data_IF_235874444148
#
_entry.id   IF_235874444148
#
_cell.length_a   1.000
_cell.length_b   1.000
_cell.length_c   1.000
_cell.angle_alpha   90.00
_cell.angle_beta   90.00
_cell.angle_gamma   90.00
#
_symmetry.space_group_name_H-M   'P 1'
#
loop_
_entity.id
_entity.type
_entity.pdbx_description
1 polymer ?
#
# COMPACT_ATOMS: atom_id res chain seq x y z
N UNK A 1 5.76 9.73 -6.02
CA UNK A 1 7.22 10.30 -5.42
C UNK A 1 8.00 9.85 -4.24
N UNK A 2 8.65 9.25 -4.48
CA UNK A 2 9.59 9.01 -3.06
C UNK A 2 10.24 10.24 -2.66
N UNK A 3 10.54 10.42 -0.82
CA UNK A 3 11.60 11.33 -0.43
C UNK A 3 12.68 10.62 -0.77
N UNK A 4 14.25 11.67 -1.41
CA UNK A 4 15.38 11.02 -1.57
C UNK A 4 15.78 10.40 -0.58
N UNK A 5 15.81 11.04 0.76
CA UNK A 5 16.00 10.94 1.70
C UNK A 5 15.84 9.07 2.36
N UNK A 6 14.18 8.53 1.74
CA UNK A 6 13.87 7.42 1.93
C UNK A 6 14.57 6.34 1.73
N UNK A 7 15.16 6.83 0.08
CA UNK A 7 15.86 5.72 -0.44
C UNK A 7 17.31 5.79 0.06
N UNK A 8 17.95 6.71 0.88
CA UNK A 8 19.00 6.89 1.36
C UNK A 8 19.02 6.00 2.71
N UNK A 9 17.65 6.08 3.28
CA UNK A 9 17.88 5.44 4.92
C UNK A 9 16.92 4.12 5.00
N UNK A 10 16.30 3.81 3.78
CA UNK A 10 15.93 2.46 4.14
C UNK A 10 15.82 1.95 2.27
N UNK A 11 16.40 1.21 1.67
CA UNK A 11 16.23 0.67 0.76
C UNK A 11 15.34 -0.17 0.32
N UNK A 12 14.48 -1.01 1.58
CA UNK A 12 13.43 -1.34 0.90
C UNK A 12 12.05 -0.84 1.00
N UNK A 13 12.02 -0.07 1.84
CA UNK A 13 11.27 1.47 1.86
C UNK A 13 10.96 1.72 0.29
N UNK A 14 11.94 1.99 0.32
CA UNK A 14 12.15 2.68 -1.11
C UNK A 14 11.30 1.88 -2.46
N UNK A 15 12.46 0.70 -2.31
CA UNK A 15 11.55 -0.06 -3.51
C UNK A 15 10.29 -1.03 -3.33
N UNK A 16 9.58 -0.85 -2.04
CA UNK A 16 8.10 -0.60 -2.05
C UNK A 16 7.61 0.18 -2.51
N UNK A 17 7.56 1.62 -2.32
CA UNK A 17 7.10 2.47 -3.01
C UNK A 17 7.35 2.99 -4.58
N UNK A 18 8.31 1.98 -4.89
CA UNK A 18 8.79 2.25 -6.59
C UNK A 18 7.94 1.13 -7.10
N UNK A 19 7.54 -0.01 -6.78
CA UNK A 19 6.77 -1.71 -7.39
C UNK A 19 5.46 -1.33 -6.63
N UNK A 20 4.71 -0.81 -6.11
CA UNK A 20 3.14 -0.88 -5.35
C UNK A 20 2.74 0.03 -6.50
N UNK A 21 1.51 -0.70 -6.83
CA UNK A 21 0.45 -0.13 -7.78
C UNK A 21 -0.82 -0.79 -7.32
N UNK A 22 -1.81 0.20 -7.09
CA UNK A 22 -3.05 -0.01 -6.78
C UNK A 22 -3.96 -0.14 -7.97
N UNK A 23 -4.93 -1.00 -8.37
CA UNK A 23 -6.05 -0.71 -9.52
C UNK A 23 -6.60 0.29 -8.93
N UNK A 24 -7.22 1.20 -10.30
CA UNK A 24 -8.34 1.92 -10.30
C UNK A 24 -9.49 1.93 -9.48
N UNK A 25 -10.11 0.56 -9.65
CA UNK A 25 -11.41 0.13 -9.25
C UNK A 25 -11.19 -0.09 -7.45
N UNK A 26 -10.06 -0.49 -7.01
CA UNK A 26 -9.87 -0.31 -5.94
C UNK A 26 -10.08 0.82 -4.88
N UNK A 27 -9.49 1.77 -5.88
CA UNK A 27 -9.58 3.06 -5.32
C UNK A 27 -10.87 3.84 -5.19
N UNK A 28 -11.54 3.65 -6.54
CA UNK A 28 -13.26 3.62 -6.95
C UNK A 28 -14.04 3.16 -5.18
N UNK A 29 -13.54 1.59 -5.03
CA UNK A 29 -14.06 1.08 -4.04
C UNK A 29 -13.85 2.21 -3.08
N UNK A 30 -12.76 2.13 -2.04
CA UNK A 30 -12.64 2.60 -1.24
C UNK A 30 -12.83 4.15 -1.18
N UNK A 31 -13.06 5.21 -2.15
CA UNK A 31 -13.78 6.19 -2.21
C UNK A 31 -14.94 6.16 -2.07
N UNK A 32 -15.80 5.45 -2.36
CA UNK A 32 -17.36 4.86 -2.65
C UNK A 32 -17.38 4.96 -0.58
N UNK A 33 -16.77 4.44 -0.14
CA UNK A 33 -16.85 3.74 1.34
C UNK A 33 -16.31 5.43 2.31
N UNK A 34 -15.72 6.03 1.86
CA UNK A 34 -15.68 7.46 2.21
C UNK A 34 -16.91 8.21 2.43
N UNK A 35 -17.20 8.47 0.41
CA UNK A 35 -18.29 9.28 0.75
C UNK A 35 -19.68 8.78 0.90
N UNK A 36 -20.06 7.62 1.69
CA UNK A 36 -20.83 7.30 2.13
C UNK A 36 -21.16 7.45 4.04
N UNK A 37 -19.75 8.08 4.01
CA UNK A 37 -19.08 8.25 5.98
C UNK A 37 -18.54 7.69 6.61
N UNK A 38 -17.92 6.28 5.91
CA UNK A 38 -16.89 5.73 6.68
C UNK A 38 -15.47 6.13 6.61
N UNK A 39 -15.31 7.56 6.91
CA UNK A 39 -14.25 8.28 6.41
C UNK A 39 -13.02 8.85 8.11
N UNK A 40 -13.79 7.21 9.23
CA UNK A 40 -12.31 8.28 10.06
C UNK A 40 -11.06 7.05 9.88
N UNK A 41 -10.26 7.57 10.70
CA UNK A 41 -8.90 7.13 10.79
C UNK A 41 -8.94 5.36 10.91
N UNK A 42 -10.10 5.13 11.56
CA UNK A 42 -9.80 3.35 11.98
C UNK A 42 -10.72 2.78 11.19
N UNK A 43 -11.98 3.40 10.32
CA UNK A 43 -12.27 2.92 8.99
C UNK A 43 -11.80 3.14 8.20
N UNK A 44 -10.98 3.76 7.48
CA UNK A 44 -9.52 4.06 6.64
C UNK A 44 -8.71 2.75 6.72
N UNK A 45 -8.18 2.44 7.70
CA UNK A 45 -7.20 1.66 8.27
C UNK A 45 -7.79 -0.04 8.11
N UNK A 46 -9.03 0.35 8.58
CA UNK A 46 -9.49 -1.71 8.26
C UNK A 46 -10.12 -1.48 7.04
N UNK A 47 -10.38 -0.70 5.72
CA UNK A 47 -10.58 -0.60 4.49
C UNK A 47 -9.27 -1.47 4.05
N UNK A 48 -8.14 -0.60 4.23
CA UNK A 48 -6.29 -1.23 3.96
C UNK A 48 -6.22 -2.69 4.36
N UNK A 49 -6.95 -3.14 5.78
CA UNK A 49 -6.49 -4.05 6.26
C UNK A 49 -7.11 -5.34 5.32
N UNK A 50 -8.59 -5.20 5.17
CA UNK A 50 -9.55 -5.68 4.17
C UNK A 50 -8.39 -5.96 2.60
N UNK A 51 -8.46 -4.84 1.86
CA UNK A 51 -7.72 -4.92 0.53
C UNK A 51 -6.71 -5.85 0.79
N UNK A 52 -5.94 -5.83 1.97
CA UNK A 52 -4.40 -6.56 2.36
C UNK A 52 -5.02 -7.96 1.93
N UNK A 53 -6.06 -8.68 2.69
CA UNK A 53 -6.72 -9.66 3.10
C UNK A 53 -6.63 -10.42 1.52
N UNK A 54 -7.78 -9.67 1.18
CA UNK A 54 -8.32 -9.54 -0.57
C UNK A 54 -7.17 -9.79 -1.34
N UNK A 55 -5.79 -9.09 -1.30
CA UNK A 55 -4.78 -8.92 -2.41
C UNK A 55 -3.79 -9.75 -1.38
N UNK A 56 -3.66 -10.43 -1.08
CA UNK A 56 -2.23 -10.79 0.14
C UNK A 56 -1.58 -11.42 -0.65
N UNK A 57 -1.26 -12.06 -1.46
CA UNK A 57 -0.50 -12.65 -2.58
C UNK A 57 0.27 -11.84 -3.65
N UNK A 58 -0.38 -10.79 -3.89
CA UNK A 58 0.18 -8.79 -4.46
C UNK A 58 0.97 -8.36 -3.80
N UNK A 59 0.51 -8.33 -2.35
CA UNK A 59 0.74 -7.31 -1.26
C UNK A 59 2.32 -8.03 -0.89
N UNK A 60 1.79 -9.55 -0.47
CA UNK A 60 2.83 -10.78 -0.29
C UNK A 60 4.51 -10.10 -1.13
N UNK A 61 3.94 -10.43 -2.56
CA UNK A 61 4.74 -9.91 -3.68
C UNK A 61 5.61 -8.83 -3.37
N UNK A 62 5.09 -7.96 -3.05
CA UNK A 62 5.90 -6.50 -3.22
C UNK A 62 6.70 -6.40 -1.59
N UNK A 63 6.21 -7.09 -0.75
CA UNK A 63 7.03 -7.40 0.46
C UNK A 63 8.55 -8.18 0.37
N UNK A 64 8.23 -9.10 -0.25
CA UNK A 64 9.26 -10.17 -0.49
C UNK A 64 10.18 -9.26 -1.78
N UNK A 65 9.89 -8.86 -2.39
CA UNK A 65 11.17 -8.24 -3.42
C UNK A 65 11.24 -6.75 -2.95
N UNK A 66 10.12 -6.59 -1.96
CA UNK A 66 11.50 -5.13 -1.36
C UNK A 66 12.48 -5.65 -0.11
N UNK A 67 12.29 -6.91 0.17
CA UNK A 67 13.29 -7.42 1.11
C UNK A 67 14.38 -7.18 0.45
N UNK A 68 14.71 -7.71 -1.02
CA UNK A 68 15.45 -8.46 -1.75
C UNK A 68 16.50 -7.01 -1.76
N UNK A 69 15.70 -6.19 -2.36
CA UNK A 69 16.62 -5.05 -2.37
C UNK A 69 17.23 -4.11 -0.89
N UNK A 70 17.06 -4.78 -0.04
CA UNK A 70 17.79 -4.42 1.29
C UNK A 70 19.03 -4.95 1.74
N UNK A 71 19.44 -6.05 0.49
CA UNK A 71 20.70 -6.48 0.66
C UNK A 71 21.78 -6.19 -0.33
#
# INVERSE_FOLDING_TARGET
VANADVAKHNRAAAKLFEIMKLNMNDISAQNMLISKGEKSEEAIASHAKAWIKAHQKTFDGWIETAKKAAY
#
